data_IF_768166377872
#
_entry.id   IF_768166377872
#
_cell.length_a   1.000
_cell.length_b   1.000
_cell.length_c   1.000
_cell.angle_alpha   90.00
_cell.angle_beta   90.00
_cell.angle_gamma   90.00
#
_symmetry.space_group_name_H-M   'P 1'
#
loop_
_entity.id
_entity.type
_entity.pdbx_description
1 polymer ?
#
# COMPACT_ATOMS: atom_id res chain seq x y z
N UNK A 1 26.78 -1.06 1.28
CA UNK A 1 27.30 -0.84 2.69
C UNK A 1 26.09 -1.40 3.43
N UNK A 2 26.97 -1.75 4.55
CA UNK A 2 26.24 -2.97 5.30
C UNK A 2 25.16 -1.79 6.64
N UNK A 3 24.54 -0.53 6.46
CA UNK A 3 23.73 0.21 6.78
C UNK A 3 21.94 -0.49 6.91
N UNK A 4 21.99 -0.65 8.04
CA UNK A 4 20.19 -1.12 8.48
C UNK A 4 19.37 0.17 8.59
N UNK A 5 18.16 0.16 8.09
CA UNK A 5 17.35 0.86 8.47
C UNK A 5 16.05 0.63 8.89
N UNK A 6 15.76 1.01 10.19
CA UNK A 6 14.58 0.43 11.12
C UNK A 6 13.26 1.56 11.66
N UNK A 7 12.12 0.86 11.73
CA UNK A 7 11.46 2.29 13.16
C UNK A 7 11.08 0.94 14.14
N UNK A 8 11.58 1.66 15.19
CA UNK A 8 11.02 0.82 16.31
C UNK A 8 11.26 1.78 17.60
N UNK A 9 10.48 0.82 18.53
CA UNK A 9 10.92 1.30 20.12
C UNK A 9 11.81 0.96 20.35
N UNK A 10 13.02 1.95 21.11
CA UNK A 10 14.35 1.72 21.29
C UNK A 10 14.53 1.08 23.26
N UNK A 11 13.61 1.77 23.79
CA UNK A 11 13.51 1.64 25.09
C UNK A 11 12.63 0.73 25.75
N UNK A 12 12.52 -0.26 26.57
CA UNK A 12 11.95 -1.51 27.29
C UNK A 12 10.32 -0.75 27.57
N UNK A 13 10.41 1.14 28.03
CA UNK A 13 9.21 1.31 28.54
C UNK A 13 7.97 1.84 26.83
N UNK A 14 8.82 1.49 26.11
CA UNK A 14 7.94 1.74 24.64
C UNK A 14 7.28 3.28 24.42
N UNK A 15 8.62 4.03 24.81
CA UNK A 15 8.44 5.90 25.01
C UNK A 15 9.47 6.07 24.05
N UNK A 16 10.56 5.95 23.70
CA UNK A 16 11.40 6.32 22.70
C UNK A 16 11.44 5.53 21.64
N UNK A 17 10.42 5.81 20.50
CA UNK A 17 9.76 5.25 19.16
C UNK A 17 10.92 6.41 18.40
N UNK A 18 11.78 5.38 17.24
CA UNK A 18 12.56 6.42 16.22
C UNK A 18 12.83 5.58 14.84
N UNK A 19 12.66 6.60 14.19
CA UNK A 19 13.39 6.21 12.45
C UNK A 19 14.51 6.18 12.82
N UNK A 20 15.21 4.78 12.60
CA UNK A 20 17.06 4.52 12.58
C UNK A 20 17.79 4.86 11.36
N UNK A 21 19.00 5.09 11.89
CA UNK A 21 19.80 4.31 10.79
C UNK A 21 21.08 3.41 11.75
N UNK A 22 21.27 1.98 11.48
CA UNK A 22 22.28 1.86 12.61
C UNK A 22 23.10 1.31 11.93
N UNK A 23 24.49 0.03 11.80
CA UNK A 23 25.27 -0.60 11.19
C UNK A 23 26.11 0.47 10.24
N UNK A 24 26.54 -0.49 9.60
CA UNK A 24 28.01 0.36 8.64
C UNK A 24 29.00 1.40 8.93
N UNK A 25 29.63 2.05 8.88
CA UNK A 25 30.75 2.61 9.03
C UNK A 25 30.62 4.13 9.68
N UNK A 26 29.40 4.70 8.95
CA UNK A 26 28.98 6.15 10.13
C UNK A 26 28.16 6.44 11.33
N UNK A 27 27.76 7.40 12.10
CA UNK A 27 27.60 7.19 13.10
C UNK A 27 25.98 6.94 12.85
N UNK A 28 25.02 6.62 13.88
CA UNK A 28 23.94 5.92 14.28
C UNK A 28 23.21 7.09 14.05
N UNK A 29 22.00 6.80 13.36
CA UNK A 29 21.22 8.56 12.75
C UNK A 29 19.97 8.16 13.52
N UNK A 30 19.07 9.18 14.02
CA UNK A 30 17.63 8.95 14.52
C UNK A 30 16.73 9.85 14.22
N UNK A 31 15.10 10.23 14.32
CA UNK A 31 14.47 11.12 14.86
C UNK A 31 14.58 11.56 15.63
N UNK A 32 14.39 13.02 15.93
CA UNK A 32 14.69 13.95 17.15
C UNK A 32 13.70 13.41 18.21
N UNK A 33 14.59 13.12 19.21
CA UNK A 33 13.79 12.30 20.50
C UNK A 33 13.37 13.10 21.19
N UNK A 34 11.65 12.56 22.08
CA UNK A 34 11.08 13.19 22.64
C UNK A 34 9.95 14.64 21.55
N UNK A 35 10.06 14.44 20.72
CA UNK A 35 9.54 15.56 19.73
C UNK A 35 8.46 14.76 18.94
N UNK A 36 7.07 15.00 19.77
CA UNK A 36 6.36 14.70 18.91
C UNK A 36 5.32 15.22 17.66
N UNK A 37 6.36 16.13 17.06
CA UNK A 37 5.70 16.71 16.04
C UNK A 37 6.75 15.99 14.79
N UNK A 38 8.02 15.43 15.60
CA UNK A 38 8.52 14.24 14.27
C UNK A 38 7.68 13.29 14.26
N UNK A 39 7.28 12.25 15.29
CA UNK A 39 6.74 11.16 16.09
C UNK A 39 6.07 11.16 16.83
N UNK A 40 4.55 10.68 16.94
CA UNK A 40 3.90 10.46 18.19
C UNK A 40 3.32 9.39 18.50
N UNK A 41 3.56 8.41 18.93
CA UNK A 41 3.09 7.21 19.43
C UNK A 41 3.20 6.23 17.98
N UNK A 42 3.88 5.88 17.18
CA UNK A 42 3.99 5.47 16.06
C UNK A 42 3.88 3.70 16.14
N UNK A 43 3.02 3.60 15.35
CA UNK A 43 3.64 1.55 14.98
C UNK A 43 3.59 2.00 13.43
N UNK A 44 5.05 1.41 13.34
CA UNK A 44 5.63 1.38 11.68
C UNK A 44 5.02 0.57 11.23
N UNK A 45 4.66 0.05 9.74
CA UNK A 45 3.87 -1.02 8.65
C UNK A 45 5.02 -1.47 8.04
N UNK A 46 5.69 -0.47 7.08
CA UNK A 46 6.73 -0.79 5.95
C UNK A 46 7.67 0.34 5.88
N UNK A 47 8.57 -0.29 4.80
CA UNK A 47 9.63 0.68 4.80
C UNK A 47 10.29 0.02 3.05
N UNK A 48 10.81 1.39 2.68
CA UNK A 48 10.98 0.91 0.87
C UNK A 48 11.51 2.04 0.52
N UNK A 49 12.96 1.56 -0.34
CA UNK A 49 13.85 2.19 -1.21
C UNK A 49 12.95 2.82 -2.20
N UNK A 50 13.05 4.15 -2.47
CA UNK A 50 12.65 4.27 -3.63
C UNK A 50 13.11 5.86 -4.36
N UNK A 51 13.89 5.42 -5.58
CA UNK A 51 14.58 6.52 -6.22
C UNK A 51 13.67 7.59 -6.49
N UNK A 52 14.27 8.79 -6.46
CA UNK A 52 13.68 9.95 -6.91
C UNK A 52 13.65 10.78 -8.55
N UNK A 53 15.07 10.29 -8.56
CA UNK A 53 15.54 10.66 -10.06
C UNK A 53 16.74 9.63 -10.74
N UNK A 54 17.18 9.46 -11.79
CA UNK A 54 18.36 9.39 -12.07
C UNK A 54 19.59 9.37 -11.38
N UNK A 55 19.82 9.71 -10.57
CA UNK A 55 20.78 10.65 -9.63
C UNK A 55 20.69 9.77 -8.30
N UNK A 56 21.78 9.01 -7.77
CA UNK A 56 21.64 7.79 -6.84
C UNK A 56 21.52 8.44 -5.52
N UNK A 57 22.39 9.91 -5.28
CA UNK A 57 21.98 10.77 -4.58
C UNK A 57 20.99 11.40 -4.01
N UNK A 58 19.75 10.87 -5.01
CA UNK A 58 18.29 11.69 -4.95
C UNK A 58 17.60 10.44 -4.04
N UNK A 59 18.47 9.56 -4.01
CA UNK A 59 17.56 8.02 -3.66
C UNK A 59 16.85 8.58 -2.04
N UNK A 60 15.74 7.63 -1.97
CA UNK A 60 15.33 7.78 -0.86
C UNK A 60 14.42 7.31 0.10
N UNK A 61 14.43 6.72 1.25
CA UNK A 61 13.58 6.00 2.30
C UNK A 61 12.23 6.30 2.22
N UNK A 62 11.19 5.68 2.23
CA UNK A 62 9.77 5.75 2.18
C UNK A 62 9.66 4.75 3.40
N UNK A 63 8.94 5.41 4.45
CA UNK A 63 8.37 4.92 5.68
C UNK A 63 7.05 4.81 5.76
N UNK A 64 6.14 4.07 6.21
CA UNK A 64 4.95 3.76 6.28
C UNK A 64 4.55 3.48 7.50
N UNK A 65 3.64 4.38 8.31
CA UNK A 65 2.77 3.98 9.56
C UNK A 65 1.98 4.67 10.17
N UNK A 66 1.16 4.71 11.37
CA UNK A 66 0.54 5.16 11.76
C UNK A 66 0.62 6.08 12.75
N UNK A 67 0.52 7.11 13.67
CA UNK A 67 0.59 7.64 14.74
C UNK A 67 -0.64 8.51 15.33
N UNK A 68 -0.39 8.93 16.78
CA UNK A 68 -1.50 9.71 17.50
C UNK A 68 -1.32 11.17 16.54
N UNK A 69 -2.62 11.58 16.51
CA UNK A 69 -2.41 13.69 16.33
C UNK A 69 -1.84 14.18 17.08
N UNK A 70 -1.26 15.38 17.25
CA UNK A 70 -1.23 16.52 18.13
C UNK A 70 -1.72 17.64 18.09
N UNK A 71 -3.39 17.38 17.66
CA UNK A 71 -4.44 18.72 17.23
C UNK A 71 -5.41 18.05 18.46
N UNK A 72 -5.80 17.45 19.07
CA UNK A 72 -6.70 17.22 20.12
C UNK A 72 -5.74 16.25 21.23
N UNK A 73 -5.77 16.82 22.04
CA UNK A 73 -5.18 16.14 23.87
C UNK A 73 -6.53 15.09 24.49
N UNK A 74 -7.75 15.76 23.35
CA UNK A 74 -8.66 15.31 24.27
C UNK A 74 -9.39 13.97 23.86
N UNK A 75 -8.93 14.16 22.43
CA UNK A 75 -10.06 13.02 21.86
C UNK A 75 -8.44 12.44 20.56
N UNK A 76 -7.76 11.21 20.95
CA UNK A 76 -6.61 10.76 20.31
C UNK A 76 -6.97 10.16 18.98
N UNK A 77 -6.89 10.86 18.12
CA UNK A 77 -7.20 10.60 16.67
C UNK A 77 -5.96 9.81 16.16
N UNK A 78 -6.02 9.22 15.24
CA UNK A 78 -4.88 8.32 15.13
C UNK A 78 -4.75 8.66 12.91
N UNK A 79 -3.36 9.18 13.01
CA UNK A 79 -3.57 9.52 11.54
C UNK A 79 -2.33 8.35 10.53
N UNK A 80 -2.85 7.65 9.68
CA UNK A 80 -1.73 6.97 9.00
C UNK A 80 -1.27 8.07 8.12
N UNK A 81 0.03 7.87 7.80
CA UNK A 81 1.15 8.82 7.33
C UNK A 81 2.24 8.19 6.42
N UNK A 82 2.86 9.30 5.86
CA UNK A 82 4.07 8.53 4.81
C UNK A 82 5.03 9.47 5.07
N UNK A 83 6.68 8.68 5.54
CA UNK A 83 7.54 9.70 5.52
C UNK A 83 8.70 9.56 5.17
N UNK A 84 9.85 10.62 4.87
CA UNK A 84 10.47 10.30 3.89
C UNK A 84 11.85 10.25 3.90
N UNK A 85 13.23 9.84 3.63
CA UNK A 85 14.58 10.78 4.29
C UNK A 85 15.61 10.38 3.26
N UNK A 86 16.52 11.29 2.92
CA UNK A 86 17.95 11.33 2.03
C UNK A 86 18.44 9.85 2.59
N UNK A 87 18.60 8.55 1.53
CA UNK A 87 19.81 7.57 1.95
C UNK A 87 20.79 8.49 2.42
N UNK A 88 21.75 8.97 1.87
CA UNK A 88 23.03 9.68 1.83
C UNK A 88 22.81 10.91 3.30
N UNK A 89 21.76 10.96 4.02
CA UNK A 89 21.37 11.94 5.13
C UNK A 89 22.93 11.61 6.16
N UNK A 90 23.56 12.85 6.34
CA UNK A 90 24.68 12.87 7.32
C UNK A 90 24.37 13.30 8.37
N UNK A 91 23.32 13.87 8.91
CA UNK A 91 22.52 14.80 10.03
C UNK A 91 23.20 16.29 9.80
N UNK A 92 22.72 16.90 10.64
CA UNK A 92 23.38 18.62 10.58
C UNK A 92 24.56 18.63 11.37
N UNK A 93 25.37 19.74 11.22
CA UNK A 93 26.61 20.26 11.44
C UNK A 93 26.32 21.05 12.82
N UNK A 94 25.99 21.75 13.61
CA UNK A 94 25.70 22.25 14.68
C UNK A 94 24.30 21.75 15.38
N UNK A 95 23.08 21.91 14.53
CA UNK A 95 22.03 21.33 15.33
C UNK A 95 21.93 20.19 14.30
N UNK A 96 20.82 19.22 15.19
CA UNK A 96 20.25 17.86 13.68
C UNK A 96 21.63 16.97 14.13
N UNK A 97 22.71 17.21 15.02
CA UNK A 97 24.27 16.11 15.17
C UNK A 97 23.25 14.60 15.31
N UNK A 98 24.17 13.27 14.20
CA UNK A 98 23.68 12.18 14.52
C UNK A 98 21.83 12.15 14.74
N UNK A 99 21.41 12.91 13.90
CA UNK A 99 19.75 13.29 13.64
C UNK A 99 19.39 13.22 12.28
N UNK A 100 17.98 12.59 11.81
CA UNK A 100 18.00 12.70 10.15
C UNK A 100 17.86 14.78 10.23
N UNK A 101 18.49 15.02 9.24
CA UNK A 101 18.43 16.19 8.82
C UNK A 101 17.60 16.57 7.46
N UNK A 102 17.20 15.86 6.63
CA UNK A 102 15.49 15.58 5.48
C UNK A 102 14.73 14.95 5.96
N UNK A 103 14.09 14.48 6.90
CA UNK A 103 12.81 14.00 7.41
C UNK A 103 12.05 14.35 7.23
N UNK A 104 10.90 14.17 6.08
CA UNK A 104 9.62 14.82 6.34
C UNK A 104 8.61 13.73 6.53
N UNK A 105 7.21 14.30 6.73
CA UNK A 105 6.22 13.55 7.04
C UNK A 105 4.60 13.92 6.28
N UNK A 106 4.10 13.33 5.69
CA UNK A 106 2.78 13.42 5.13
C UNK A 106 1.21 12.54 5.41
N UNK A 107 0.16 13.15 6.08
CA UNK A 107 -1.12 12.51 6.36
C UNK A 107 -1.55 11.37 4.86
N UNK A 108 -1.36 10.07 5.02
CA UNK A 108 -2.62 9.27 3.71
C UNK A 108 -3.62 9.62 3.98
N UNK A 109 -4.75 9.61 2.99
CA UNK A 109 -6.07 9.97 3.08
C UNK A 109 -6.43 8.58 2.36
N UNK A 110 -7.39 7.45 3.05
CA UNK A 110 -8.36 6.82 2.34
C UNK A 110 -9.62 7.14 3.28
N UNK A 111 -10.70 7.54 2.36
CA UNK A 111 -12.04 7.68 2.78
C UNK A 111 -13.00 7.78 1.48
N UNK A 112 -13.85 7.96 1.91
CA UNK A 112 -15.10 7.13 0.94
C UNK A 112 -16.10 8.92 1.29
N UNK A 113 -15.47 9.43 0.06
CA UNK A 113 -17.13 11.32 0.28
C UNK A 113 -18.41 10.53 0.54
N UNK A 114 -19.15 11.16 1.15
CA UNK A 114 -21.09 10.96 1.51
C UNK A 114 -21.08 12.25 0.71
N UNK A 115 -22.55 11.61 0.30
CA UNK A 115 -23.94 13.05 -0.39
C UNK A 115 -23.26 14.04 0.18
N UNK A 116 -23.10 14.58 1.50
CA UNK A 116 -23.76 15.22 1.93
C UNK A 116 -22.29 15.68 1.93
N UNK A 117 -21.07 15.58 1.65
CA UNK A 117 -19.76 16.23 1.38
C UNK A 117 -19.26 16.09 2.74
N UNK A 118 -19.16 14.71 3.70
CA UNK A 118 -18.87 14.20 4.78
C UNK A 118 -17.69 13.46 4.37
N UNK A 119 -16.31 13.18 4.96
CA UNK A 119 -15.84 11.82 4.51
C UNK A 119 -15.66 10.90 5.63
N UNK A 120 -15.66 10.10 5.35
CA UNK A 120 -15.68 8.40 5.95
C UNK A 120 -14.62 8.22 6.20
N UNK A 121 -13.38 8.17 6.78
CA UNK A 121 -12.14 7.93 6.82
C UNK A 121 -11.99 6.57 7.78
N UNK A 122 -10.85 6.17 7.04
CA UNK A 122 -9.98 4.33 7.83
C UNK A 122 -8.57 5.10 7.49
N UNK A 123 -8.74 5.38 9.23
CA UNK A 123 -7.50 6.03 9.39
C UNK A 123 -6.10 5.07 10.29
N UNK A 124 -6.47 4.02 9.85
CA UNK A 124 -5.79 2.69 11.01
C UNK A 124 -5.09 2.28 9.50
N UNK A 125 -3.68 2.91 9.01
CA UNK A 125 -2.96 1.56 7.85
C UNK A 125 -2.40 0.26 8.84
N UNK A 126 -2.75 -0.84 7.77
CA UNK A 126 -2.16 -2.16 8.65
C UNK A 126 -1.20 -2.52 7.95
N UNK A 127 -1.08 -2.85 6.44
CA UNK A 127 -0.61 -3.27 5.70
C UNK A 127 -0.19 -2.10 4.55
N UNK A 128 1.15 -2.45 3.62
CA UNK A 128 1.84 -1.93 2.28
C UNK A 128 2.09 -2.45 1.13
N UNK A 129 1.50 -2.83 -0.18
CA UNK A 129 2.16 -3.49 -0.86
C UNK A 129 2.74 -2.44 -2.07
N UNK A 130 4.00 -2.71 -2.16
CA UNK A 130 4.77 -1.85 -3.17
C UNK A 130 4.58 -2.52 -4.67
N UNK A 131 3.91 -2.65 -5.58
CA UNK A 131 3.97 -2.86 -6.81
C UNK A 131 5.12 -1.83 -7.42
N UNK A 132 5.90 -2.55 -8.00
CA UNK A 132 7.35 -2.40 -9.11
C UNK A 132 6.55 -2.34 -10.35
N UNK A 133 6.95 -0.71 -11.28
CA UNK A 133 6.17 -0.73 -12.69
C UNK A 133 7.94 -0.40 -13.32
N UNK A 134 7.54 -0.34 -14.48
CA UNK A 134 8.86 -0.69 -15.53
C UNK A 134 10.16 0.85 -14.87
N UNK A 135 9.42 1.84 -14.66
CA UNK A 135 9.69 2.41 -14.03
C UNK A 135 10.19 2.55 -12.44
N UNK A 136 11.31 1.97 -11.69
CA UNK A 136 11.31 2.41 -10.38
C UNK A 136 11.27 3.16 -9.74
N UNK A 137 11.29 4.39 -10.25
CA UNK A 137 11.02 5.71 -9.38
C UNK A 137 9.53 5.79 -9.28
N UNK A 138 8.52 5.33 -10.17
CA UNK A 138 6.93 5.26 -10.30
C UNK A 138 6.48 4.16 -9.59
N UNK A 139 6.69 3.49 -8.64
CA UNK A 139 5.95 2.00 -7.70
C UNK A 139 4.61 2.56 -7.72
N UNK A 140 3.49 1.83 -7.66
CA UNK A 140 2.20 1.58 -7.36
C UNK A 140 2.05 1.00 -6.15
N UNK A 141 1.77 2.27 -5.04
CA UNK A 141 1.47 1.59 -3.52
C UNK A 141 -0.22 1.34 -3.59
N UNK A 142 -0.15 -0.01 -2.70
CA UNK A 142 -1.53 -0.37 -2.27
C UNK A 142 -1.18 -0.68 -0.52
N UNK A 143 -2.11 0.27 -0.01
CA UNK A 143 -2.49 0.11 1.52
C UNK A 143 -3.57 -0.62 1.97
N UNK A 144 -3.81 -0.67 2.81
CA UNK A 144 -4.90 -1.34 3.44
C UNK A 144 -5.41 -1.02 4.77
N UNK A 145 -6.29 -0.32 5.05
CA UNK A 145 -6.63 0.86 5.94
C UNK A 145 -7.81 -0.01 6.57
N UNK A 146 -8.14 0.04 8.34
CA UNK A 146 -8.83 -0.30 8.90
C UNK A 146 -9.73 1.35 9.57
N UNK A 147 -11.17 1.18 9.84
CA UNK A 147 -11.63 2.34 10.10
C UNK A 147 -11.24 2.83 12.03
N UNK A 148 -11.03 3.90 12.35
CA UNK A 148 -10.61 3.62 13.58
C UNK A 148 -11.85 3.39 14.90
N UNK A 149 -11.43 2.55 15.95
CA UNK A 149 -12.58 2.36 16.79
C UNK A 149 -12.98 1.06 16.84
N UNK A 150 -13.41 0.41 17.95
CA UNK A 150 -14.07 -0.16 17.93
C UNK A 150 -15.18 -1.33 17.80
N UNK A 151 -16.12 -0.25 17.28
CA UNK A 151 -17.13 -0.16 17.09
C UNK A 151 -17.40 -0.77 15.58
N UNK A 152 -16.90 0.05 14.98
CA UNK A 152 -17.13 -0.27 13.30
C UNK A 152 -15.76 -1.17 13.08
N UNK A 153 -16.59 -1.86 12.29
CA UNK A 153 -15.77 -2.90 11.53
C UNK A 153 -15.51 -3.01 9.93
N UNK A 154 -14.56 -1.94 9.37
CA UNK A 154 -14.77 -1.31 8.34
C UNK A 154 -12.93 -1.52 7.89
N UNK A 155 -13.18 -1.86 6.67
CA UNK A 155 -11.62 -2.25 6.27
C UNK A 155 -11.69 -1.74 4.46
N UNK A 156 -10.74 -0.91 4.30
CA UNK A 156 -10.58 -0.17 2.70
C UNK A 156 -9.33 -0.59 2.53
N UNK A 157 -8.75 -0.73 0.48
CA UNK A 157 -7.79 -0.32 0.08
C UNK A 157 -7.63 0.91 -0.95
N UNK A 158 -6.37 1.06 -0.13
CA UNK A 158 -6.49 2.53 -1.21
C UNK A 158 -5.04 2.22 -1.89
N UNK A 159 -5.24 3.01 -3.23
CA UNK A 159 -3.87 3.19 -4.21
C UNK A 159 -3.41 4.25 -4.17
N UNK A 160 -1.90 4.61 -4.11
CA UNK A 160 -1.43 5.93 -4.19
C UNK A 160 -0.24 5.81 -5.27
N UNK A 161 -0.66 7.39 -5.81
CA UNK A 161 0.91 7.20 -7.05
C UNK A 161 1.99 8.16 -6.34
N UNK A 162 2.79 7.69 -7.00
CA UNK A 162 4.51 8.26 -6.18
C UNK A 162 4.34 9.69 -6.81
N UNK A 163 3.67 10.05 -8.03
CA UNK A 163 3.51 11.53 -8.63
C UNK A 163 2.89 12.32 -7.10
N UNK A 164 1.61 11.68 -7.00
CA UNK A 164 0.88 12.40 -5.97
C UNK A 164 1.45 12.68 -4.66
N UNK A 165 2.61 11.55 -4.12
CA UNK A 165 3.26 11.76 -2.76
C UNK A 165 4.35 12.80 -3.16
N UNK A 166 5.05 12.68 -4.11
CA UNK A 166 6.07 13.76 -4.46
C UNK A 166 5.81 15.14 -4.57
N UNK A 167 4.60 15.35 -5.35
CA UNK A 167 3.69 17.03 -5.23
C UNK A 167 3.38 16.94 -4.16
N UNK A 168 3.07 16.62 -3.23
CA UNK A 168 2.64 16.58 -1.58
C UNK A 168 4.02 16.99 -0.92
N UNK A 169 5.34 16.27 -1.00
CA UNK A 169 6.13 16.58 -0.46
C UNK A 169 6.99 17.83 -0.87
N UNK A 170 6.76 18.61 -2.12
CA UNK A 170 7.03 19.69 -2.79
C UNK A 170 5.83 20.63 -2.32
N UNK A 171 5.25 20.32 -1.85
CA UNK A 171 3.93 21.28 -1.47
C UNK A 171 4.27 21.98 -0.09
N UNK A 172 3.46 22.73 0.49
CA UNK A 172 3.90 23.70 1.87
C UNK A 172 3.19 22.54 2.87
N UNK A 173 4.81 23.77 3.73
CA UNK A 173 5.00 22.92 5.06
C UNK A 173 3.44 23.10 6.12
N UNK A 174 3.55 21.77 6.68
CA UNK A 174 2.72 22.32 8.13
C UNK A 174 3.36 23.57 8.97
N UNK A 175 2.22 24.42 10.02
CA UNK A 175 2.91 25.10 11.02
C UNK A 175 1.57 25.23 11.83
N UNK A 176 1.99 25.57 13.43
CA UNK A 176 0.99 25.95 13.88
C UNK A 176 1.58 27.78 14.66
N UNK A 177 1.04 28.58 14.02
CA UNK A 177 1.01 30.17 14.49
C UNK A 177 0.02 30.98 14.26
N UNK A 178 -0.08 32.13 15.71
CA UNK A 178 -1.44 32.58 16.09
C UNK A 178 -2.32 32.37 17.04
N UNK A 179 -3.36 32.84 17.45
CA UNK A 179 -4.07 33.05 18.71
C UNK A 179 -4.62 31.84 19.19
N UNK A 180 -4.82 31.03 17.80
CA UNK A 180 -5.67 29.55 17.87
C UNK A 180 -5.14 28.37 17.66
N UNK A 181 -3.80 28.63 17.48
CA UNK A 181 -2.40 27.58 17.56
C UNK A 181 -3.12 26.35 16.35
N UNK A 182 -3.74 26.27 15.48
CA UNK A 182 -4.23 25.18 14.46
C UNK A 182 -3.30 25.47 13.28
N UNK A 183 -2.98 24.01 12.49
CA UNK A 183 -2.28 23.94 11.10
C UNK A 183 -2.81 24.25 9.84
N UNK A 184 -2.12 25.60 9.77
CA UNK A 184 -1.80 26.34 8.50
C UNK A 184 -0.81 25.63 7.77
N UNK A 185 -0.91 26.46 6.05
CA UNK A 185 0.29 26.42 5.72
C UNK A 185 1.33 27.05 5.82
N UNK A 186 2.56 26.85 5.72
CA UNK A 186 3.56 27.76 6.03
C UNK A 186 4.05 28.91 4.53
N UNK A 187 3.31 30.19 4.62
CA UNK A 187 3.72 30.94 3.77
C UNK A 187 4.74 31.86 3.81
N UNK A 188 5.42 31.37 4.83
CA UNK A 188 7.00 32.02 5.45
C UNK A 188 8.10 32.02 3.89
N UNK A 189 9.43 32.63 4.28
CA UNK A 189 10.53 32.36 3.27
C UNK A 189 11.04 30.73 3.69
N UNK A 190 10.70 30.21 2.53
CA UNK A 190 11.61 28.95 2.43
C UNK A 190 13.24 28.96 2.35
N UNK A 191 14.08 28.55 3.06
CA UNK A 191 15.21 28.25 2.48
C UNK A 191 15.96 27.79 1.53
N UNK A 192 17.00 27.76 1.13
CA UNK A 192 17.90 27.37 0.57
C UNK A 192 19.10 26.28 0.66
N UNK A 193 19.57 25.14 0.29
CA UNK A 193 18.41 23.88 -0.24
C UNK A 193 17.20 24.10 0.19
N UNK A 194 16.48 23.71 -0.33
CA UNK A 194 14.35 23.27 0.07
C UNK A 194 14.77 22.21 0.91
N UNK A 195 14.24 22.27 2.25
CA UNK A 195 14.41 21.25 3.57
C UNK A 195 13.62 20.23 2.89
N UNK A 196 14.08 18.81 3.02
CA UNK A 196 14.05 17.46 2.70
C UNK A 196 14.74 17.37 1.17
N UNK A 197 15.52 18.18 0.57
CA UNK A 197 16.58 18.00 -0.83
C UNK A 197 17.51 16.93 -0.02
N UNK A 198 17.91 16.14 -0.92
CA UNK A 198 19.46 14.93 -0.56
C UNK A 198 20.66 15.96 -1.02
N UNK A 199 21.63 15.82 -0.29
CA UNK A 199 22.74 16.26 -0.70
C UNK A 199 23.66 15.48 -1.84
N UNK A 200 24.27 16.31 -2.47
CA UNK A 200 25.02 15.56 -4.10
C UNK A 200 24.06 14.74 -5.21
N UNK A 201 22.59 15.51 -4.74
CA UNK A 201 21.68 15.15 -5.84
C UNK A 201 21.43 16.32 -7.33
N UNK A 202 20.76 16.33 -8.16
CA UNK A 202 20.23 16.83 -8.93
C UNK A 202 20.21 18.26 -8.67
N UNK A 203 19.67 19.28 -7.74
CA UNK A 203 19.66 20.17 -7.20
C UNK A 203 20.25 20.69 -6.28
N UNK A 204 21.00 19.89 -6.06
CA UNK A 204 22.44 20.58 -4.64
C UNK A 204 23.57 19.74 -5.30
N UNK A 205 24.11 19.80 -6.67
CA UNK A 205 25.47 19.05 -7.05
C UNK A 205 26.96 19.35 -6.34
N UNK A 206 26.40 20.74 -5.69
CA UNK A 206 28.15 21.48 -5.02
C UNK A 206 27.89 21.03 -3.71
N UNK A 207 26.84 20.79 -2.55
CA UNK A 207 26.66 20.20 -1.28
C UNK A 207 26.28 18.93 -0.96
N UNK A 208 27.54 18.32 -0.84
CA UNK A 208 27.85 16.79 -1.13
C UNK A 208 27.68 16.20 0.41
N UNK A 209 27.19 16.72 1.38
CA UNK A 209 26.95 16.36 3.02
C UNK A 209 26.00 17.49 3.00
N UNK A 210 24.68 16.65 3.94
CA UNK A 210 23.61 17.80 4.57
C UNK A 210 24.54 18.68 5.90
N UNK A 211 25.89 18.11 6.42
CA UNK A 211 26.31 19.15 6.97
C UNK A 211 26.93 20.34 6.26
N UNK A 212 26.90 19.98 5.02
CA UNK A 212 27.19 21.76 4.05
C UNK A 212 25.84 22.32 4.03
N UNK A 213 24.79 21.94 4.58
CA UNK A 213 23.88 23.20 4.21
C UNK A 213 23.75 24.15 5.55
N UNK A 214 23.46 25.55 5.17
CA UNK A 214 23.05 26.57 6.21
C UNK A 214 22.15 25.92 7.14
N UNK A 215 22.51 26.50 8.78
CA UNK A 215 22.07 26.45 9.55
C UNK A 215 20.41 27.11 9.56
N UNK A 216 20.16 28.22 8.67
CA UNK A 216 18.60 27.75 8.61
C UNK A 216 17.71 26.57 8.04
N UNK A 217 18.19 25.97 6.81
CA UNK A 217 17.73 25.04 6.43
C UNK A 217 17.21 24.09 7.64
N UNK A 218 18.56 23.70 8.44
CA UNK A 218 18.33 22.72 9.67
C UNK A 218 17.58 23.32 10.64
N UNK A 219 17.74 24.05 10.82
CA UNK A 219 16.37 24.39 11.77
C UNK A 219 15.01 24.87 11.65
N UNK A 220 14.77 24.79 10.04
CA UNK A 220 13.28 24.57 9.81
C UNK A 220 13.13 22.96 9.48
N UNK A 221 13.94 22.46 9.21
CA UNK A 221 13.88 21.01 9.31
C UNK A 221 13.33 20.31 10.47
N UNK A 222 13.73 20.35 11.60
CA UNK A 222 13.79 20.37 13.32
C UNK A 222 12.09 21.01 13.70
N UNK A 223 11.58 21.99 12.84
CA UNK A 223 10.35 22.54 13.40
C UNK A 223 9.12 22.27 12.53
N UNK A 224 9.61 22.07 11.39
CA UNK A 224 8.76 21.74 10.64
C UNK A 224 8.72 20.59 9.42
N UNK A 225 8.70 19.34 9.99
CA UNK A 225 8.92 17.87 9.64
C UNK A 225 7.41 17.89 9.05
N UNK A 226 6.68 18.10 8.86
CA UNK A 226 5.07 17.91 8.76
C UNK A 226 4.23 18.69 7.33
N UNK A 227 4.07 18.40 6.38
CA UNK A 227 3.78 18.69 5.17
C UNK A 227 1.94 19.14 5.29
N UNK A 228 1.68 20.22 4.99
CA UNK A 228 0.01 20.41 5.06
C UNK A 228 -0.51 19.94 4.34
N UNK A 229 -0.60 19.79 3.02
CA UNK A 229 -1.28 18.55 2.11
C UNK A 229 -1.41 17.45 2.26
N UNK A 230 -2.92 16.59 2.47
CA UNK A 230 -2.05 15.31 2.56
C UNK A 230 -2.13 14.45 1.13
N UNK A 231 -2.19 13.53 1.11
CA UNK A 231 -1.79 12.77 0.01
C UNK A 231 -3.21 11.91 -0.10
N UNK A 232 -3.89 12.10 -1.45
CA UNK A 232 -5.31 11.15 -1.40
C UNK A 232 -4.74 10.03 -2.54
N UNK A 233 -6.04 8.91 -2.32
CA UNK A 233 -5.22 7.95 -3.32
C UNK A 233 -5.75 8.46 -4.93
N UNK A 234 -5.64 8.01 -5.59
CA UNK A 234 -6.20 7.63 -7.23
C UNK A 234 -6.94 7.76 -7.19
N UNK A 235 -7.89 8.53 -7.75
CA UNK A 235 -9.52 8.55 -8.29
C UNK A 235 -9.83 9.71 -6.90
N UNK A 236 -9.01 9.96 -6.00
CA UNK A 236 -9.35 10.31 -4.37
C UNK A 236 -10.89 9.58 -3.54
N UNK A 237 -10.77 8.41 -4.02
CA UNK A 237 -11.43 7.13 -3.43
C UNK A 237 -10.88 5.90 -3.30
N UNK A 238 -11.40 4.89 -2.60
CA UNK A 238 -10.68 3.80 -2.17
C UNK A 238 -10.79 2.73 -3.57
N UNK A 239 -9.94 1.45 -3.70
CA UNK A 239 -10.29 0.68 -5.32
C UNK A 239 -11.30 -0.28 -4.26
N UNK A 240 -11.15 -0.44 -3.01
CA UNK A 240 -11.77 -1.68 -2.18
C UNK A 240 -12.67 -1.29 -0.77
N UNK A 241 -13.87 -1.12 -0.70
CA UNK A 241 -14.50 -1.28 0.87
C UNK A 241 -14.79 -2.32 1.17
N UNK A 242 -14.61 -2.79 2.50
CA UNK A 242 -15.74 -3.66 3.24
C UNK A 242 -16.10 -3.35 4.40
N UNK A 243 -17.43 -2.99 4.54
CA UNK A 243 -18.08 -2.64 5.82
C UNK A 243 -19.07 -3.88 5.99
N UNK A 244 -20.01 -3.47 7.40
CA UNK A 244 -20.90 -4.66 8.00
C UNK A 244 -20.62 -5.73 7.92
N UNK A 245 -18.78 -6.03 8.17
CA UNK A 245 -18.32 -7.83 7.95
C UNK A 245 -17.85 -7.47 9.57
N UNK A 246 -17.69 -9.25 9.96
CA UNK A 246 -17.25 -9.67 11.20
C UNK A 246 -16.13 -9.26 11.27
N UNK A 247 -14.99 -9.42 10.10
CA UNK A 247 -13.87 -9.14 9.79
C UNK A 247 -12.68 -8.05 10.10
N UNK A 248 -12.09 -7.52 9.56
CA UNK A 248 -10.80 -7.04 9.44
C UNK A 248 -9.65 -7.08 8.13
N UNK A 249 -9.67 -6.09 7.26
CA UNK A 249 -7.84 -6.38 6.63
C UNK A 249 -6.88 -6.79 7.24
N UNK A 250 -6.02 -7.33 7.04
CA UNK A 250 -4.69 -7.28 8.00
C UNK A 250 -3.40 -6.99 6.49
N UNK A 251 -3.61 -7.86 5.55
CA UNK A 251 -2.86 -7.88 4.72
C UNK A 251 -3.01 -8.07 3.67
N UNK A 252 -1.94 -7.52 2.48
CA UNK A 252 -2.12 -7.18 1.16
C UNK A 252 -0.95 -8.34 0.37
N UNK A 253 -1.44 -8.40 -0.86
CA UNK A 253 -0.86 -9.21 -2.09
C UNK A 253 -1.10 -8.77 -3.29
N UNK A 254 -0.59 -8.34 -4.54
CA UNK A 254 -1.27 -7.65 -5.78
C UNK A 254 -0.56 -8.96 -6.37
N UNK A 255 -0.89 -9.18 -7.20
CA UNK A 255 -0.26 -10.18 -9.14
C UNK A 255 -0.77 -9.44 -9.96
N UNK A 256 -0.08 -9.46 -11.31
CA UNK A 256 -0.38 -8.91 -12.47
C UNK A 256 -0.84 -9.27 -13.48
N UNK A 257 -2.03 -10.19 -13.64
CA UNK A 257 -2.00 -11.32 -14.46
C UNK A 257 -2.85 -10.97 -15.92
N UNK A 258 -2.13 -11.50 -16.79
CA UNK A 258 -2.60 -11.51 -18.02
C UNK A 258 -3.94 -12.36 -18.55
N UNK A 259 -4.75 -11.95 -19.07
CA UNK A 259 -5.59 -13.05 -19.50
C UNK A 259 -6.01 -12.55 -20.96
N UNK A 260 -7.35 -13.31 -21.34
CA UNK A 260 -7.65 -12.98 -22.77
C UNK A 260 -7.64 -12.23 -23.22
N UNK A 261 -8.47 -10.63 -22.62
CA UNK A 261 -9.20 -9.80 -22.70
C UNK A 261 -8.37 -8.66 -22.03
N UNK A 262 -7.41 -8.70 -21.49
CA UNK A 262 -6.45 -7.61 -20.74
C UNK A 262 -5.50 -7.71 -20.02
N UNK A 263 -5.22 -7.63 -18.87
CA UNK A 263 -4.73 -7.48 -17.87
C UNK A 263 -5.07 -6.98 -16.84
N UNK A 264 -4.61 -7.66 -15.54
CA UNK A 264 -5.88 -7.55 -14.32
C UNK A 264 -4.97 -7.44 -12.92
N UNK A 265 -5.30 -6.63 -12.07
CA UNK A 265 -4.70 -6.50 -11.03
C UNK A 265 -5.64 -7.14 -9.97
N UNK A 266 -4.87 -9.09 -9.61
CA UNK A 266 -5.30 -9.48 -8.21
C UNK A 266 -5.00 -9.20 -7.62
N UNK A 267 -5.93 -9.08 -6.42
CA UNK A 267 -5.67 -8.50 -4.84
C UNK A 267 -5.91 -9.97 -4.07
N UNK A 268 -5.36 -10.02 -3.23
CA UNK A 268 -4.66 -11.32 -2.47
C UNK A 268 -5.01 -10.89 -0.50
N UNK A 269 -6.37 -10.61 0.00
CA UNK A 269 -6.42 -9.93 1.00
C UNK A 269 -6.74 -10.52 2.37
N UNK A 270 -5.74 -10.69 2.98
CA UNK A 270 -5.84 -11.57 4.39
C UNK A 270 -6.38 -10.47 5.53
N UNK A 271 -7.31 -11.75 6.71
CA UNK A 271 -8.13 -11.00 7.42
C UNK A 271 -7.47 -11.55 8.67
N UNK A 272 -8.22 -10.69 10.01
CA UNK A 272 -8.18 -10.98 11.30
C UNK A 272 -8.73 -12.18 11.69
N UNK A 273 -9.72 -12.96 10.66
CA UNK A 273 -10.19 -13.96 10.73
C UNK A 273 -9.34 -15.13 10.34
N UNK A 274 -8.13 -14.98 9.78
CA UNK A 274 -7.34 -16.31 9.00
C UNK A 274 -8.20 -16.81 7.96
N UNK A 275 -8.70 -15.88 6.70
CA UNK A 275 -9.32 -16.14 5.96
C UNK A 275 -8.61 -15.69 5.18
N UNK A 276 -8.42 -15.72 3.64
CA UNK A 276 -7.53 -15.29 2.50
C UNK A 276 -8.34 -14.87 1.19
N UNK A 277 -8.78 -13.73 1.01
CA UNK A 277 -9.94 -13.31 -0.27
C UNK A 277 -9.25 -12.97 -1.70
N UNK A 278 -9.78 -13.40 -2.16
CA UNK A 278 -9.25 -12.89 -3.79
C UNK A 278 -9.84 -12.25 -4.56
N UNK A 279 -9.66 -11.18 -4.75
CA UNK A 279 -10.23 -10.22 -5.63
C UNK A 279 -9.74 -9.33 -6.35
N UNK A 280 -10.85 -9.21 -8.10
CA UNK A 280 -10.75 -8.43 -8.37
C UNK A 280 -11.28 -6.89 -8.37
N UNK A 281 -10.84 -5.61 -9.52
CA UNK A 281 -11.71 -4.86 -9.42
C UNK A 281 -11.67 -4.36 -11.05
N UNK A 282 -12.92 -3.99 -11.22
CA UNK A 282 -13.35 -3.71 -12.59
C UNK A 282 -14.25 -2.55 -12.97
N UNK A 283 -13.23 -2.24 -14.22
CA UNK A 283 -13.96 -0.45 -14.30
C UNK A 283 -15.25 -1.03 -15.07
N UNK A 284 -16.32 0.36 -14.61
CA UNK A 284 -17.73 0.18 -14.75
C UNK A 284 -17.81 1.41 -15.95
N UNK A 285 -19.19 1.66 -16.23
CA UNK A 285 -19.23 2.58 -17.23
C UNK A 285 -19.24 4.05 -16.07
N UNK A 286 -18.84 5.30 -16.31
CA UNK A 286 -18.77 6.69 -15.62
C UNK A 286 -17.83 6.45 -13.79
N UNK A 287 -16.73 5.89 -13.42
CA UNK A 287 -15.99 5.81 -12.67
C UNK A 287 -16.38 5.06 -11.71
N UNK A 288 -17.15 4.25 -12.08
CA UNK A 288 -17.54 3.40 -10.68
C UNK A 288 -16.70 1.90 -11.19
N UNK A 289 -16.47 1.09 -10.26
CA UNK A 289 -15.97 -0.06 -9.91
C UNK A 289 -16.73 -0.81 -9.88
N UNK A 290 -16.94 -2.08 -10.11
CA UNK A 290 -17.29 -3.66 -10.28
C UNK A 290 -16.08 -4.28 -9.31
N UNK A 291 -16.24 -4.60 -7.71
CA UNK A 291 -15.67 -5.75 -7.34
C UNK A 291 -16.13 -6.50 -6.97
N UNK A 292 -15.31 -8.10 -7.51
CA UNK A 292 -15.84 -9.36 -7.48
C UNK A 292 -14.60 -9.90 -6.64
N UNK A 293 -15.18 -10.99 -5.29
CA UNK A 293 -14.80 -11.60 -4.70
C UNK A 293 -14.74 -12.86 -5.86
N UNK A 294 -13.69 -13.85 -6.47
CA UNK A 294 -13.49 -14.86 -6.94
C UNK A 294 -13.16 -16.26 -6.00
N UNK A 295 -12.65 -15.91 -4.60
CA UNK A 295 -12.54 -16.76 -3.65
C UNK A 295 -12.56 -16.28 -2.79
N UNK A 296 -12.88 -16.78 -1.11
CA UNK A 296 -12.26 -16.96 0.22
C UNK A 296 -12.16 -17.88 0.39
N UNK A 297 -10.92 -18.24 1.31
CA UNK A 297 -10.07 -19.31 1.90
C UNK A 297 -10.02 -19.49 3.23
N UNK A 298 -10.26 -19.66 3.74
CA UNK A 298 -9.90 -20.80 5.34
C UNK A 298 -8.29 -21.51 5.41
N UNK A 299 -7.39 -20.51 5.93
CA UNK A 299 -5.94 -21.04 5.51
C UNK A 299 -5.62 -22.42 6.68
N UNK A 300 -5.96 -22.12 7.43
CA UNK A 300 -5.76 -22.94 8.73
C UNK A 300 -7.07 -23.58 9.68
N UNK A 301 -6.88 -24.57 10.40
CA UNK A 301 -7.83 -25.80 10.80
C UNK A 301 -8.50 -24.80 12.00
N UNK A 302 -7.25 -23.79 12.43
CA UNK A 302 -7.44 -22.79 13.55
C UNK A 302 -7.71 -21.54 13.38
N UNK A 303 -8.81 -21.03 13.12
CA UNK A 303 -8.37 -19.17 12.54
C UNK A 303 -7.44 -18.93 13.46
N UNK A 304 -6.89 -18.10 12.71
CA UNK A 304 -5.49 -17.15 13.80
C UNK A 304 -5.60 -15.67 12.63
N UNK A 305 -5.71 -14.65 12.61
CA UNK A 305 -5.00 -13.23 11.80
C UNK A 305 -3.90 -13.80 10.80
N UNK A 306 -4.37 -13.67 9.45
CA UNK A 306 -3.75 -13.67 8.92
C UNK A 306 -1.94 -12.34 9.12
N UNK A 307 -0.95 -12.54 9.12
CA UNK A 307 0.33 -11.71 9.65
C UNK A 307 1.36 -11.58 8.53
N UNK A 308 1.53 -12.28 7.40
CA UNK A 308 2.30 -11.76 6.34
C UNK A 308 1.82 -12.63 5.31
N UNK A 309 1.76 -12.55 4.15
CA UNK A 309 1.37 -12.62 2.95
C UNK A 309 2.95 -12.23 1.27
N UNK A 310 2.75 -13.46 0.78
CA UNK A 310 3.90 -13.65 -0.18
C UNK A 310 3.75 -14.39 -1.38
N UNK A 311 3.61 -13.73 -2.67
CA UNK A 311 3.59 -14.46 -3.99
C UNK A 311 4.91 -15.01 -4.31
N UNK A 312 4.82 -16.03 -4.48
CA UNK A 312 5.95 -16.42 -5.45
C UNK A 312 5.32 -16.89 -6.88
N UNK A 313 5.97 -16.05 -8.42
CA UNK A 313 5.17 -15.87 -9.63
C UNK A 313 5.78 -17.45 -10.36
N UNK A 314 7.18 -17.85 -9.70
CA UNK A 314 7.79 -19.07 -10.32
C UNK A 314 7.28 -20.01 -9.73
N UNK A 315 6.31 -20.06 -8.71
CA UNK A 315 6.10 -21.42 -8.08
C UNK A 315 4.73 -21.43 -8.09
N UNK A 316 4.00 -20.28 -8.50
CA UNK A 316 2.71 -20.20 -8.82
C UNK A 316 1.60 -20.49 -7.36
N UNK A 317 2.08 -20.09 -6.44
CA UNK A 317 1.95 -19.66 -4.90
C UNK A 317 1.93 -18.63 -4.33
N UNK A 318 0.83 -18.67 -3.54
CA UNK A 318 0.92 -17.30 -2.11
C UNK A 318 0.81 -17.89 -1.10
N UNK A 319 2.18 -17.71 -0.40
CA UNK A 319 2.63 -18.27 1.21
C UNK A 319 1.76 -17.14 2.47
N UNK A 320 1.37 -17.74 3.36
CA UNK A 320 0.59 -17.39 4.21
C UNK A 320 1.03 -17.48 5.41
N UNK A 321 1.23 -16.48 6.28
CA UNK A 321 1.78 -16.60 8.15
C UNK A 321 0.66 -16.39 8.53
N UNK A 322 0.80 -16.94 10.08
CA UNK A 322 -0.47 -16.48 11.31
C UNK A 322 0.50 -17.23 12.28
N UNK A 323 -0.23 -17.19 13.45
CA UNK A 323 0.60 -17.66 14.90
C UNK A 323 0.46 -18.75 14.59
N UNK A 324 -1.01 -19.81 13.99
CA UNK A 324 -0.61 -21.25 13.90
C UNK A 324 0.23 -21.48 13.29
N UNK A 325 1.42 -20.78 12.18
CA UNK A 325 2.25 -21.01 11.29
C UNK A 325 2.20 -20.68 9.98
N UNK A 326 3.12 -21.35 8.85
CA UNK A 326 3.10 -20.97 7.48
C UNK A 326 2.60 -22.06 6.52
N UNK A 327 1.52 -21.87 6.14
CA UNK A 327 1.09 -22.66 4.47
C UNK A 327 1.52 -21.84 3.31
N UNK A 328 0.93 -22.35 2.36
CA UNK A 328 0.78 -22.07 0.96
C UNK A 328 -0.76 -22.33 0.45
N UNK A 329 -0.73 -21.30 -0.67
CA UNK A 329 -2.11 -21.63 -1.37
C UNK A 329 -1.75 -21.59 -2.44
N UNK A 330 -2.56 -22.42 -3.86
CA UNK A 330 -2.18 -21.98 -5.36
C UNK A 330 -2.62 -20.45 -5.50
N UNK A 331 -2.14 -20.39 -6.28
CA UNK A 331 -2.79 -18.89 -6.84
C UNK A 331 -4.06 -19.05 -7.93
N UNK A 332 -4.15 -20.49 -8.40
CA UNK A 332 -4.89 -20.72 -9.32
C UNK A 332 -6.00 -22.16 -8.57
N UNK A 333 -7.07 -22.52 -8.82
CA UNK A 333 -7.89 -23.54 -8.63
C UNK A 333 -8.98 -23.50 -9.88
N UNK A 334 -8.47 -23.70 -11.01
CA UNK A 334 -8.90 -23.95 -12.16
C UNK A 334 -9.84 -24.74 -12.30
N UNK A 335 -9.63 -26.16 -11.68
CA UNK A 335 -10.08 -27.73 -11.39
C UNK A 335 -11.06 -27.26 -10.60
N UNK A 336 -11.52 -26.24 -9.66
CA UNK A 336 -13.03 -26.46 -8.78
C UNK A 336 -13.99 -25.98 -9.10
N UNK A 337 -13.63 -24.79 -10.99
CA UNK A 337 -14.67 -24.36 -11.18
C UNK A 337 -15.37 -25.58 -12.39
N UNK A 338 -15.32 -27.04 -12.37
CA UNK A 338 -16.00 -27.77 -12.85
C UNK A 338 -15.67 -27.84 -14.28
N UNK A 339 -16.04 -28.93 -15.55
CA UNK A 339 -16.11 -29.37 -16.19
C UNK A 339 -16.60 -28.87 -17.42
N UNK A 340 -17.91 -27.84 -17.21
CA UNK A 340 -18.84 -27.15 -18.47
C UNK A 340 -17.86 -25.54 -18.60
N UNK A 341 -18.00 -25.46 -19.74
CA UNK A 341 -17.51 -23.66 -20.17
C UNK A 341 -18.75 -22.92 -19.86
N UNK A 342 -19.42 -23.13 -19.21
CA UNK A 342 -20.38 -21.82 -18.66
C UNK A 342 -19.75 -21.70 -17.51
N UNK A 343 -19.51 -22.63 -16.89
CA UNK A 343 -19.10 -22.39 -14.82
C UNK A 343 -17.60 -22.05 -15.10
N UNK A 344 -16.68 -22.43 -15.86
CA UNK A 344 -15.19 -21.89 -15.90
C UNK A 344 -15.65 -20.08 -16.91
N UNK A 345 -16.48 -20.16 -17.53
CA UNK A 345 -16.33 -18.52 -17.85
C UNK A 345 -17.12 -17.55 -17.03
N UNK A 346 -18.24 -18.07 -16.22
CA UNK A 346 -18.77 -17.35 -14.57
C UNK A 346 -17.81 -17.18 -13.67
N UNK A 347 -17.04 -18.17 -13.57
CA UNK A 347 -15.72 -18.03 -12.31
C UNK A 347 -15.06 -16.30 -12.61
N UNK A 348 -14.79 -16.14 -13.72
CA UNK A 348 -14.38 -14.56 -14.00
C UNK A 348 -12.75 -14.76 -13.63
N UNK A 349 -12.09 -15.40 -13.11
CA UNK A 349 -10.81 -15.73 -12.79
C UNK A 349 -9.92 -15.79 -13.67
N UNK A 350 -9.31 -14.55 -13.84
CA UNK A 350 -7.84 -14.23 -14.50
C UNK A 350 -6.83 -15.53 -14.55
N UNK A 351 -6.76 -16.04 -13.96
CA UNK A 351 -5.89 -16.98 -14.09
C UNK A 351 -6.21 -18.43 -14.78
N UNK A 352 -7.93 -18.61 -14.79
CA UNK A 352 -8.06 -19.77 -15.14
C UNK A 352 -9.46 -19.37 -16.60
N UNK A 353 -9.37 -20.32 -17.62
CA UNK A 353 -10.05 -20.33 -19.05
C UNK A 353 -10.57 -22.02 -19.28
N UNK A 354 -11.56 -21.53 -19.91
CA UNK A 354 -12.18 -22.81 -20.56
C UNK A 354 -10.73 -23.91 -21.80
N UNK A 355 -10.25 -25.05 -21.40
CA UNK A 355 -9.87 -25.28 -22.26
C UNK A 355 -10.15 -26.00 -24.04
N UNK A 356 -11.33 -26.19 -24.01
CA UNK A 356 -12.37 -26.99 -25.22
C UNK A 356 -12.64 -28.27 -24.04
N UNK A 357 -12.07 -29.04 -23.16
CA UNK A 357 -12.82 -29.98 -22.29
C UNK A 357 -12.75 -29.57 -20.88
N UNK A 358 -11.96 -28.89 -20.45
CA UNK A 358 -12.12 -28.39 -18.79
C UNK A 358 -11.71 -27.06 -18.49
N UNK A 359 -12.19 -26.21 -17.48
CA UNK A 359 -11.41 -25.30 -16.73
C UNK A 359 -10.43 -25.91 -16.52
N UNK A 360 -9.30 -25.06 -16.47
CA UNK A 360 -8.04 -25.14 -16.61
C UNK A 360 -6.74 -23.76 -16.64
N UNK A 361 -5.73 -23.37 -16.19
CA UNK A 361 -5.03 -22.55 -16.29
C UNK A 361 -4.71 -21.86 -17.43
N UNK A 362 -5.17 -20.36 -17.52
CA UNK A 362 -5.23 -19.72 -18.42
C UNK A 362 -2.80 -19.60 -19.08
N UNK A 363 -3.07 -19.35 -19.91
CA UNK A 363 -1.72 -19.55 -20.93
C UNK A 363 -1.78 -18.83 -22.32
N UNK A 364 -0.71 -17.60 -22.55
CA UNK A 364 -1.03 -16.92 -23.67
C UNK A 364 -0.75 -18.00 -25.55
N UNK A 365 -0.52 -19.01 -25.07
CA UNK A 365 -0.31 -19.97 -26.12
C UNK A 365 -1.26 -19.77 -27.26
N UNK A 366 -0.94 -19.61 -28.56
CA UNK A 366 -1.37 -19.64 -30.01
C UNK A 366 -2.08 -21.02 -30.51
N UNK A 367 -1.90 -21.69 -29.70
CA UNK A 367 -2.65 -23.15 -30.34
C UNK A 367 -4.00 -23.47 -29.79
N UNK A 368 -4.83 -22.83 -29.40
CA UNK A 368 -6.02 -23.28 -28.86
C UNK A 368 -7.12 -22.52 -29.31
N UNK A 369 -7.71 -22.95 -30.57
CA UNK A 369 -8.96 -22.44 -31.01
C UNK A 369 -10.52 -22.74 -30.03
N UNK A 370 -10.05 -23.58 -29.55
CA UNK A 370 -11.62 -23.86 -28.44
C UNK A 370 -11.36 -22.92 -27.22
N UNK A 371 -10.18 -22.08 -27.06
CA UNK A 371 -10.23 -21.62 -25.08
C UNK A 371 -10.91 -20.24 -25.57
N UNK A 372 -11.74 -20.51 -24.42
CA UNK A 372 -12.85 -18.95 -23.92
C UNK A 372 -12.54 -18.59 -22.25
N UNK A 373 -12.58 -17.44 -22.87
CA UNK A 373 -12.38 -16.60 -20.69
C UNK A 373 -13.34 -15.26 -21.27
N UNK A 374 -13.71 -14.86 -20.09
CA UNK A 374 -14.56 -13.66 -20.24
C UNK A 374 -14.08 -12.71 -18.80
N UNK A 375 -13.33 -12.10 -18.85
CA UNK A 375 -13.28 -12.10 -16.74
C UNK A 375 -13.33 -10.62 -17.16
N UNK A 376 -14.32 -9.96 -18.34
CA UNK A 376 -14.90 -8.41 -18.18
C UNK A 376 -16.25 -8.56 -17.50
N UNK A 377 -17.29 -9.61 -18.40
CA UNK A 377 -18.13 -9.71 -18.52
C UNK A 377 -18.93 -11.10 -18.07
N UNK A 378 -18.32 -12.07 -17.77
CA UNK A 378 -18.36 -13.48 -17.52
C UNK A 378 -19.52 -14.03 -18.66
N UNK A 379 -19.30 -13.81 -19.64
CA UNK A 379 -20.76 -13.83 -20.26
C UNK A 379 -20.93 -15.10 -21.45
N UNK A 380 -21.26 -16.66 -20.98
CA UNK A 380 -21.04 -17.99 -21.21
C UNK A 380 -21.69 -18.14 -22.94
N UNK A 381 -22.70 -17.33 -22.98
CA UNK A 381 -23.84 -17.08 -23.68
C UNK A 381 -23.16 -17.05 -25.46
N UNK A 382 -22.00 -15.68 -25.05
CA UNK A 382 -20.83 -15.60 -26.08
C UNK A 382 -19.94 -16.36 -26.09
N UNK A 383 -19.52 -16.70 -25.12
CA UNK A 383 -18.26 -17.45 -25.38
C UNK A 383 -18.24 -19.35 -26.08
N UNK A 384 -19.66 -19.74 -24.84
CA UNK A 384 -19.65 -21.63 -24.75
C UNK A 384 -20.57 -21.73 -26.28
N UNK A 385 -20.85 -21.22 -27.18
CA UNK A 385 -21.73 -21.65 -28.21
C UNK A 385 -20.83 -22.84 -29.15
N UNK A 386 -21.40 -23.80 -28.93
CA UNK A 386 -21.44 -24.90 -29.30
C UNK A 386 -20.58 -25.97 -28.09
N UNK A 387 -20.36 -25.33 -27.09
CA UNK A 387 -19.80 -26.39 -25.95
C UNK A 387 -20.73 -26.41 -24.85
N UNK A 388 -21.95 -26.53 -25.18
CA UNK A 388 -23.00 -26.21 -24.24
C UNK A 388 -23.36 -28.45 -24.00
N UNK A 389 -23.19 -28.74 -22.73
CA UNK A 389 -23.43 -29.99 -22.37
C UNK A 389 -23.86 -31.03 -23.10
N UNK A 390 -23.58 -32.08 -23.63
CA UNK A 390 -24.17 -33.26 -24.25
C UNK A 390 -24.48 -33.75 -22.87
N UNK A 391 -25.80 -32.97 -22.07
CA UNK A 391 -26.60 -33.96 -21.07
C UNK A 391 -27.38 -34.81 -21.83
N UNK A 392 -26.98 -35.97 -20.91
CA UNK A 392 -27.68 -37.16 -21.52
C UNK A 392 -29.41 -36.86 -21.74
N UNK A 393 -29.52 -37.11 -23.01
CA UNK A 393 -31.28 -37.16 -23.06
C UNK A 393 -31.41 -38.93 -24.09
N UNK A 394 -31.00 -39.41 -22.94
CA UNK A 394 -31.50 -40.88 -23.25
C UNK A 394 -31.49 -41.54 -22.15
N UNK A 395 -32.47 -41.00 -21.29
CA UNK A 395 -33.82 -41.72 -20.34
C UNK A 395 -34.84 -41.47 -19.66
N UNK A 396 -36.04 -41.33 -20.58
CA UNK A 396 -37.30 -41.67 -19.76
C UNK A 396 -38.51 -41.47 -21.16
N UNK A 397 -38.40 -43.05 -21.38
CA UNK A 397 -39.82 -43.71 -21.98
C UNK A 397 -39.69 -45.04 -21.54
N UNK A 398 -40.33 -45.40 -20.59
CA UNK A 398 -40.74 -46.60 -19.88
C UNK A 398 -41.79 -46.27 -19.24
#
# INVERSE_FOLDING_TARGET
DEELYSGVYIDFMGTDAAIFRAMGKQAAMRTDQYNSRWLNDPAFVHVQLIPDSLERNDDKLYFFFREKSTDSPHSPTVFSRIGRVCLNDDGGHCCLVNKWSTFLKARLICSVPGADGIETHFDELQDVFIQQTQDNKNPVIYAVFSASGSVFKGSAVCVYSMADIRMVFNGPFAHKEGPNYQWMPYTGKIPYPRPGTCPGGTFTPSMKSTKDYPDEVINFMRTHPVMYNPVYPIHRQPLLVRTNVNYKFTTIAVDQVDASDGRYEVLFLGTDQGTVQKVIVLPKDDLETEELMLEEVEVFKVPAPIKSMKISSKRQQLYVSSLSGVTHLALHRCDVYGEACADCCLARDPYCAWDGKTCSRYSASSKRRSRRQDVRHGNPIRQCRGYNSNGNIRTAMS
#
